data_IF_517720945005
#
_entry.id   IF_517720945005
#
_cell.length_a   1.000
_cell.length_b   1.000
_cell.length_c   1.000
_cell.angle_alpha   90.00
_cell.angle_beta   90.00
_cell.angle_gamma   90.00
#
_symmetry.space_group_name_H-M   'P 1'
#
loop_
_entity.id
_entity.type
_entity.pdbx_description
1 polymer ?
#
# COMPACT_ATOMS: atom_id res chain seq x y z
N UNK A 1 -30.90 -6.19 -8.03
CA UNK A 1 -29.89 -6.35 -6.99
C UNK A 1 -28.85 -7.12 -6.97
N UNK A 2 -27.35 -7.13 -7.41
CA UNK A 2 -26.54 -7.51 -7.28
C UNK A 2 -25.95 -7.62 -6.68
N UNK A 3 -25.11 -9.06 -6.62
CA UNK A 3 -24.77 -9.96 -5.39
C UNK A 3 -23.46 -10.04 -5.29
N UNK A 4 -22.26 -9.41 -4.47
CA UNK A 4 -21.20 -9.91 -4.79
C UNK A 4 -20.44 -10.24 -3.24
N UNK A 5 -19.97 -11.56 -3.56
CA UNK A 5 -19.01 -11.98 -2.09
C UNK A 5 -17.55 -11.45 -2.46
N UNK A 6 -17.11 -11.05 -1.05
CA UNK A 6 -16.11 -10.36 -1.54
C UNK A 6 -15.21 -11.07 -0.32
N UNK A 7 -13.85 -11.55 -0.83
CA UNK A 7 -12.95 -12.37 -0.32
C UNK A 7 -12.33 -11.47 0.93
N UNK A 8 -12.21 -11.11 2.22
CA UNK A 8 -11.39 -10.91 3.21
C UNK A 8 -10.74 -11.99 3.91
N UNK A 9 -10.76 -12.91 3.81
CA UNK A 9 -9.86 -13.76 4.54
C UNK A 9 -8.68 -13.98 4.66
N UNK A 10 -8.17 -13.24 4.04
CA UNK A 10 -6.62 -12.91 4.13
C UNK A 10 -5.81 -11.40 4.95
N UNK A 11 -6.62 -10.96 5.40
CA UNK A 11 -6.70 -9.49 6.17
C UNK A 11 -6.40 -9.78 6.88
N UNK A 12 -5.08 -9.46 7.51
CA UNK A 12 -4.32 -9.57 9.13
C UNK A 12 -4.79 -8.05 9.84
N UNK A 13 -5.87 -7.97 10.73
CA UNK A 13 -6.15 -6.61 11.80
C UNK A 13 -4.70 -6.28 12.61
N UNK A 14 -5.39 -4.82 12.18
CA UNK A 14 -3.75 -4.13 12.58
C UNK A 14 -2.64 -4.68 12.46
N UNK A 15 -1.82 -5.76 11.45
CA UNK A 15 -0.59 -6.05 10.94
C UNK A 15 -0.21 -5.02 9.66
N UNK A 16 0.97 -4.05 10.04
CA UNK A 16 0.65 -2.76 9.13
C UNK A 16 1.17 -3.15 7.68
N UNK A 17 0.23 -2.51 7.09
CA UNK A 17 0.11 -2.46 5.65
C UNK A 17 -0.76 -1.72 4.56
N UNK A 18 -0.11 -1.03 3.49
CA UNK A 18 -1.42 -0.53 2.97
C UNK A 18 -2.59 -1.50 1.86
N UNK A 19 -2.78 -2.93 2.09
CA UNK A 19 -3.10 -3.31 1.83
C UNK A 19 -4.42 -3.73 2.77
N UNK A 20 -4.83 -3.25 3.46
CA UNK A 20 -5.94 -3.31 4.53
C UNK A 20 -5.99 -2.01 4.04
N UNK A 21 -5.75 -0.68 4.47
CA UNK A 21 -6.03 0.53 4.36
C UNK A 21 -6.77 0.44 3.23
N UNK A 22 -6.19 -0.17 1.52
CA UNK A 22 -6.90 0.04 0.87
C UNK A 22 -7.93 -0.91 0.85
N UNK A 23 -8.35 -1.67 1.21
CA UNK A 23 -9.81 -2.84 1.40
C UNK A 23 -10.31 -1.61 2.38
N UNK A 24 -10.25 -0.99 3.62
CA UNK A 24 -11.52 0.03 4.32
C UNK A 24 -11.58 0.93 3.53
N UNK A 25 -10.52 1.58 2.77
CA UNK A 25 -11.19 2.70 1.85
C UNK A 25 -12.12 2.40 1.01
N UNK A 26 -12.17 1.10 0.52
CA UNK A 26 -12.77 0.36 -0.19
C UNK A 26 -14.30 -0.01 -0.20
N UNK A 27 -14.33 -0.27 0.55
CA UNK A 27 -15.62 -0.59 1.58
C UNK A 27 -16.32 0.13 2.25
N UNK A 28 -15.44 1.42 2.53
CA UNK A 28 -15.86 2.94 2.67
C UNK A 28 -16.68 3.20 1.63
N UNK A 29 -15.95 3.41 0.33
CA UNK A 29 -16.40 4.02 -1.18
C UNK A 29 -17.42 3.19 -1.56
N UNK A 30 -17.73 1.67 -1.21
CA UNK A 30 -18.78 1.10 -1.59
C UNK A 30 -19.77 1.51 -0.98
N UNK A 31 -19.78 1.76 -0.03
CA UNK A 31 -21.24 2.17 1.17
C UNK A 31 -21.91 3.64 0.76
N UNK A 32 -20.83 4.65 -0.11
CA UNK A 32 -21.01 5.89 -0.68
C UNK A 32 -22.34 5.16 -1.98
N UNK A 33 -22.08 4.31 -2.87
CA UNK A 33 -22.74 4.11 -3.78
C UNK A 33 -24.22 3.77 -3.69
N UNK A 34 -24.66 3.36 -5.14
CA UNK A 34 -26.59 3.41 -4.81
C UNK A 34 -26.48 1.94 -3.92
N UNK A 35 -27.79 1.37 -4.13
CA UNK A 35 -28.33 0.92 -3.47
C UNK A 35 -28.74 -0.70 -4.38
N UNK A 36 -27.70 -0.39 -5.44
CA UNK A 36 -28.32 -1.64 -6.46
C UNK A 36 -27.46 -3.06 -6.24
N UNK A 37 -26.53 -2.85 -5.10
CA UNK A 37 -25.34 -3.88 -4.71
C UNK A 37 -25.71 -4.62 -3.48
N UNK A 38 -25.63 -5.51 -3.31
CA UNK A 38 -25.39 -6.04 -1.82
C UNK A 38 -24.51 -7.04 -1.88
N UNK A 39 -23.26 -7.01 -0.21
CA UNK A 39 -22.34 -7.38 -0.36
C UNK A 39 -22.18 -8.64 0.54
N UNK A 40 -21.40 -9.68 0.34
CA UNK A 40 -21.25 -10.53 1.22
C UNK A 40 -19.90 -11.07 1.27
N UNK A 41 -19.31 -9.99 2.80
CA UNK A 41 -17.92 -10.17 3.22
C UNK A 41 -17.65 -11.43 3.75
N UNK A 42 -16.81 -12.46 3.43
CA UNK A 42 -16.32 -13.58 3.90
C UNK A 42 -15.13 -13.21 4.74
N UNK A 43 -15.09 -13.26 6.13
CA UNK A 43 -14.14 -12.82 6.98
C UNK A 43 -13.68 -13.65 7.58
N UNK A 44 -12.03 -13.90 8.06
CA UNK A 44 -11.94 -15.52 8.97
C UNK A 44 -12.14 -15.21 10.23
N UNK A 45 -12.47 -16.19 11.32
CA UNK A 45 -12.41 -15.88 12.69
C UNK A 45 -11.60 -14.95 13.30
N UNK A 46 -10.37 -14.58 13.01
CA UNK A 46 -9.52 -13.35 13.77
C UNK A 46 -9.61 -12.20 13.14
N UNK A 47 -10.31 -11.95 12.04
CA UNK A 47 -10.50 -10.49 11.52
C UNK A 47 -11.86 -10.09 11.26
N UNK A 48 -13.53 -10.90 11.81
CA UNK A 48 -14.03 -11.24 12.12
C UNK A 48 -15.32 -9.31 12.55
N UNK A 49 -14.52 -9.61 13.91
CA UNK A 49 -14.70 -8.80 14.86
C UNK A 49 -14.07 -6.97 14.08
N UNK A 50 -13.06 -7.01 13.59
CA UNK A 50 -12.97 -6.03 12.96
C UNK A 50 -13.53 -5.43 11.51
N UNK A 51 -14.25 -6.31 11.46
CA UNK A 51 -15.24 -6.09 10.21
C UNK A 51 -16.57 -5.59 10.46
N UNK A 52 -17.04 -5.90 11.90
CA UNK A 52 -18.57 -5.59 12.19
C UNK A 52 -19.09 -4.33 11.81
N UNK A 53 -18.58 -3.51 12.04
CA UNK A 53 -18.80 -1.88 11.43
C UNK A 53 -19.52 -2.22 10.65
N UNK A 54 -19.45 -2.68 9.34
CA UNK A 54 -19.95 -2.40 7.85
C UNK A 54 -20.86 -3.32 8.14
N UNK A 55 -21.50 -4.11 9.01
CA UNK A 55 -22.70 -5.01 8.87
C UNK A 55 -23.92 -4.23 9.30
N UNK A 56 -23.70 -2.60 9.68
CA UNK A 56 -24.89 -1.48 10.05
C UNK A 56 -25.27 -1.22 8.64
N UNK A 57 -24.48 -1.37 8.08
CA UNK A 57 -25.38 -1.18 6.34
C UNK A 57 -26.18 -2.56 6.19
N UNK A 58 -27.63 -2.34 5.62
CA UNK A 58 -28.77 -3.01 5.21
C UNK A 58 -28.07 -4.04 4.09
N UNK A 59 -27.16 -3.76 3.33
CA UNK A 59 -26.30 -4.11 2.05
C UNK A 59 -24.94 -5.01 1.98
N UNK A 60 -25.21 -5.25 3.22
CA UNK A 60 -23.84 -6.05 3.74
C UNK A 60 -23.87 -6.84 4.84
N UNK A 61 -23.51 -8.28 4.28
CA UNK A 61 -23.94 -9.38 5.63
C UNK A 61 -22.80 -9.96 5.50
N UNK A 62 -21.82 -10.20 6.75
CA UNK A 62 -20.99 -10.62 6.86
C UNK A 62 -21.06 -12.22 6.99
N UNK A 63 -20.28 -13.56 6.45
CA UNK A 63 -20.10 -14.83 6.49
C UNK A 63 -18.41 -15.00 7.20
N UNK A 64 -18.83 -15.64 7.90
CA UNK A 64 -17.59 -16.33 9.14
C UNK A 64 -17.05 -17.50 8.29
N UNK A 65 -15.76 -17.64 8.07
CA UNK A 65 -15.13 -18.75 7.58
C UNK A 65 -14.65 -19.53 8.53
N UNK A 66 -14.24 -20.83 8.68
CA UNK A 66 -13.47 -21.33 9.22
C UNK A 66 -12.11 -21.49 9.02
N UNK A 67 -11.55 -20.43 8.87
CA UNK A 67 -9.90 -20.30 8.49
C UNK A 67 -9.72 -19.40 9.28
N UNK A 68 -8.21 -18.92 9.61
CA UNK A 68 -7.35 -17.65 10.63
C UNK A 68 -6.62 -17.06 9.52
N UNK A 69 -6.53 -15.76 9.25
CA UNK A 69 -5.96 -14.93 8.47
C UNK A 69 -4.21 -14.99 8.67
N UNK A 70 -4.12 -15.61 10.05
CA UNK A 70 -2.52 -15.17 10.06
C UNK A 70 -2.33 -16.79 9.97
N UNK A 71 -2.75 -17.35 9.83
CA UNK A 71 -2.39 -19.08 9.42
C UNK A 71 -2.65 -18.90 7.81
N UNK A 72 -1.26 -18.93 7.27
CA UNK A 72 -1.60 -18.64 5.37
C UNK A 72 -2.21 -19.90 4.40
N UNK A 73 -0.86 -21.44 5.45
CA UNK A 73 -1.07 -22.51 4.78
C UNK A 73 -2.18 -23.18 4.31
N UNK A 74 -3.11 -22.85 6.02
CA UNK A 74 -4.40 -23.83 5.89
C UNK A 74 -5.50 -23.12 5.24
N UNK A 75 -5.22 -21.84 5.51
CA UNK A 75 -6.40 -20.57 4.93
C UNK A 75 -6.30 -20.51 3.18
N UNK A 76 -4.83 -20.96 2.52
CA UNK A 76 -4.73 -21.09 1.21
C UNK A 76 -5.42 -22.23 0.50
N UNK A 77 -5.02 -23.47 1.57
CA UNK A 77 -6.02 -24.71 1.18
C UNK A 77 -7.18 -24.88 0.76
N UNK A 78 -7.92 -24.20 2.46
CA UNK A 78 -9.58 -23.87 2.08
C UNK A 78 -9.96 -23.47 1.15
N UNK A 79 -9.19 -21.88 1.01
CA UNK A 79 -9.82 -21.32 -0.16
C UNK A 79 -9.93 -21.94 -1.74
N UNK A 80 -8.42 -22.54 -2.00
CA UNK A 80 -8.40 -23.56 -3.01
C UNK A 80 -9.82 -24.69 -3.13
N UNK A 81 -10.14 -25.46 -1.65
CA UNK A 81 -10.80 -26.57 -2.12
C UNK A 81 -12.26 -26.07 -1.47
N UNK A 82 -12.75 -25.21 -0.79
CA UNK A 82 -14.21 -24.65 -0.60
C UNK A 82 -14.62 -23.61 -0.80
N UNK A 83 -13.75 -22.27 -0.92
CA UNK A 83 -14.28 -21.41 -1.49
C UNK A 83 -15.35 -21.28 -2.06
N UNK A 84 -15.02 -22.00 -3.74
CA UNK A 84 -15.88 -21.98 -4.67
C UNK A 84 -16.97 -22.29 -4.73
N UNK A 85 -17.07 -23.92 -3.78
CA UNK A 85 -18.47 -23.88 -3.15
C UNK A 85 -19.01 -23.14 -2.48
N UNK A 86 -18.54 -22.68 -1.64
CA UNK A 86 -19.54 -21.53 -0.41
C UNK A 86 -19.82 -20.18 -1.30
N UNK A 87 -19.15 -19.65 -2.44
CA UNK A 87 -19.30 -19.13 -3.44
C UNK A 87 -20.48 -19.22 -4.34
N UNK A 88 -20.73 -20.69 -4.61
CA UNK A 88 -22.29 -21.06 -5.13
C UNK A 88 -23.01 -21.07 -4.09
N UNK A 89 -23.23 -21.48 -2.77
CA UNK A 89 -24.06 -21.90 -1.98
C UNK A 89 -24.80 -20.37 -1.76
N UNK A 90 -23.94 -18.91 -1.95
CA UNK A 90 -24.26 -17.83 -1.47
C UNK A 90 -25.20 -17.42 -2.58
N UNK A 91 -25.43 -17.71 -3.56
CA UNK A 91 -25.83 -17.41 -5.20
C UNK A 91 -25.84 -15.74 -5.61
N UNK A 92 -24.38 -16.03 -5.41
CA UNK A 92 -23.74 -14.53 -5.99
C UNK A 92 -23.22 -14.36 -7.11
N UNK A 93 -23.60 -13.09 -7.90
CA UNK A 93 -23.62 -12.74 -9.43
C UNK A 93 -21.24 -13.29 -9.74
N UNK A 94 -20.61 -12.92 -8.62
CA UNK A 94 -19.59 -13.23 -8.48
C UNK A 94 -18.38 -12.79 -7.66
N UNK A 95 -17.33 -13.20 -7.27
CA UNK A 95 -16.58 -12.71 -6.20
C UNK A 95 -15.28 -12.10 -6.55
N UNK A 96 -15.33 -10.96 -5.35
CA UNK A 96 -14.17 -10.10 -5.85
C UNK A 96 -13.00 -10.56 -4.75
N UNK A 97 -11.97 -10.60 -5.12
CA UNK A 97 -10.88 -10.85 -4.37
C UNK A 97 -9.84 -9.64 -4.36
N UNK A 98 -9.57 -9.23 -3.27
CA UNK A 98 -8.77 -7.49 -3.64
C UNK A 98 -7.46 -7.56 -3.10
N UNK A 99 -7.47 -8.56 -3.65
CA UNK A 99 -5.74 -9.44 -3.41
C UNK A 99 -5.72 -10.55 -4.60
N UNK A 100 -4.56 -10.83 -5.02
CA UNK A 100 -4.14 -11.95 -5.45
C UNK A 100 -4.98 -12.88 -5.70
N UNK A 101 -5.31 -13.87 -4.73
CA UNK A 101 -5.41 -15.00 -4.72
C UNK A 101 -6.95 -15.40 -5.24
N UNK A 102 -7.18 -15.62 -6.11
CA UNK A 102 -8.21 -16.61 -6.78
C UNK A 102 -7.18 -17.77 -7.00
N UNK A 103 -8.34 -18.79 -6.38
CA UNK A 103 -8.58 -20.50 -6.19
C UNK A 103 -7.55 -20.70 -7.94
N UNK A 104 -6.15 -21.96 -7.47
CA UNK A 104 -5.81 -21.96 -8.54
C UNK A 104 -5.88 -23.45 -8.80
N UNK A 105 -7.01 -24.09 -7.99
CA UNK A 105 -8.06 -25.12 -8.81
C UNK A 105 -8.67 -24.72 -9.88
N UNK A 106 -9.59 -25.43 -10.72
CA UNK A 106 -10.99 -25.08 -11.60
C UNK A 106 -11.99 -24.25 -10.54
N UNK A 107 -12.43 -23.56 -11.28
CA UNK A 107 -13.21 -22.78 -10.25
C UNK A 107 -14.99 -22.73 -11.11
N UNK A 108 -15.81 -22.54 -11.04
CA UNK A 108 -17.39 -22.10 -11.52
C UNK A 108 -17.85 -20.92 -11.48
N UNK A 109 -17.54 -20.37 -10.65
CA UNK A 109 -18.04 -18.99 -10.41
C UNK A 109 -17.02 -17.76 -11.26
N UNK A 110 -17.50 -16.80 -11.36
CA UNK A 110 -16.29 -15.72 -11.72
C UNK A 110 -15.64 -15.07 -10.77
N UNK A 111 -14.22 -14.80 -10.71
CA UNK A 111 -13.58 -13.85 -9.85
C UNK A 111 -12.69 -12.68 -10.41
N UNK A 112 -12.74 -11.47 -9.93
CA UNK A 112 -12.53 -10.52 -10.06
C UNK A 112 -11.48 -10.30 -8.89
N UNK A 113 -9.64 -10.08 -9.03
CA UNK A 113 -9.00 -9.90 -8.22
C UNK A 113 -8.22 -8.82 -8.47
N UNK A 114 -7.49 -8.41 -7.79
CA UNK A 114 -6.71 -7.62 -7.44
C UNK A 114 -5.01 -7.47 -7.37
N UNK A 115 -4.30 -7.45 -8.07
CA UNK A 115 -2.69 -7.10 -7.92
C UNK A 115 -2.32 -5.78 -7.77
N UNK A 116 -1.50 -6.04 -6.78
CA UNK A 116 -0.77 -4.82 -6.05
C UNK A 116 0.37 -5.11 -6.30
N UNK A 117 1.42 -5.50 -6.76
CA UNK A 117 2.37 -5.68 -7.37
C UNK A 117 3.23 -7.25 -7.20
N UNK A 118 4.57 -7.12 -8.35
CA UNK A 118 4.81 -8.89 -8.26
C UNK A 118 6.24 -8.54 -7.88
N UNK A 119 6.43 -7.56 -6.65
CA UNK A 119 7.99 -7.31 -6.12
C UNK A 119 8.51 -8.69 -5.51
N UNK A 120 8.37 -9.80 -5.51
CA UNK A 120 8.65 -10.67 -5.23
C UNK A 120 9.82 -11.48 -6.51
N UNK A 121 9.09 -11.09 -7.68
CA UNK A 121 10.49 -11.47 -8.99
C UNK A 121 11.00 -10.33 -9.82
N UNK A 122 10.94 -9.03 -8.95
CA UNK A 122 11.90 -8.27 -8.96
C UNK A 122 13.28 -8.27 -7.76
N UNK A 123 12.22 -8.34 -6.65
CA UNK A 123 13.87 -8.66 -5.55
C UNK A 123 13.56 -10.14 -4.75
N UNK A 124 13.94 -11.19 -5.58
CA UNK A 124 13.84 -12.18 -4.84
C UNK A 124 14.58 -12.86 -4.10
N UNK A 125 15.49 -11.87 -3.44
CA UNK A 125 16.78 -11.94 -2.66
C UNK A 125 15.89 -11.52 -1.35
N UNK A 126 15.13 -10.31 -1.57
CA UNK A 126 14.10 -9.98 0.18
C UNK A 126 12.92 -11.36 0.60
N UNK A 127 12.90 -12.62 -0.13
CA UNK A 127 12.28 -13.74 0.06
C UNK A 127 12.84 -15.04 0.18
N UNK A 128 12.55 -15.77 0.97
CA UNK A 128 12.73 -17.15 0.96
C UNK A 128 12.65 -18.01 0.18
N UNK A 129 13.69 -18.94 -0.82
CA UNK A 129 13.02 -19.56 -1.75
C UNK A 129 12.38 -20.08 -1.89
N UNK A 130 11.71 -20.95 -0.68
CA UNK A 130 10.16 -21.53 -0.98
C UNK A 130 9.28 -20.53 -1.27
N UNK A 131 9.30 -19.38 -0.62
CA UNK A 131 8.05 -18.48 -0.79
C UNK A 131 8.20 -17.77 -1.88
N UNK A 132 9.20 -17.63 -2.43
CA UNK A 132 9.45 -16.81 -4.01
C UNK A 132 8.90 -17.69 -5.13
N UNK A 133 9.34 -18.90 -4.84
CA UNK A 133 8.35 -19.68 -6.00
C UNK A 133 7.24 -20.40 -5.78
N UNK A 134 6.28 -20.06 -4.22
CA UNK A 134 5.45 -20.36 -4.51
C UNK A 134 4.92 -19.18 -4.92
N UNK A 135 4.87 -17.74 -4.59
CA UNK A 135 4.41 -16.69 -5.25
C UNK A 135 4.40 -16.62 -6.98
N UNK A 136 5.39 -17.02 -7.18
CA UNK A 136 5.61 -16.90 -8.94
C UNK A 136 4.26 -18.26 -9.48
N UNK A 137 4.92 -19.23 -8.81
CA UNK A 137 3.24 -20.54 -9.22
C UNK A 137 2.02 -19.69 -9.21
N UNK A 138 1.99 -19.30 -8.01
CA UNK A 138 0.40 -19.04 -7.04
C UNK A 138 -0.24 -17.87 -7.95
N UNK A 139 0.51 -16.20 -8.29
CA UNK A 139 0.68 -15.83 -9.67
C UNK A 139 -0.07 -15.96 -10.75
N UNK A 140 0.79 -16.92 -11.04
CA UNK A 140 0.79 -18.02 -12.60
C UNK A 140 -0.28 -18.54 -12.88
N UNK A 141 -1.02 -19.36 -12.01
CA UNK A 141 -1.91 -19.54 -12.03
C UNK A 141 -3.68 -18.67 -11.55
N UNK A 142 -3.63 -18.11 -10.62
CA UNK A 142 -4.40 -17.12 -9.90
C UNK A 142 -4.66 -16.10 -11.54
N UNK A 143 -3.56 -15.56 -11.62
CA UNK A 143 -3.69 -14.76 -12.42
C UNK A 143 -4.67 -15.18 -14.27
N UNK A 144 -4.66 -16.86 -13.95
CA UNK A 144 -5.00 -17.13 -15.40
C UNK A 144 -6.24 -17.53 -15.09
N UNK A 145 -6.99 -18.40 -14.32
CA UNK A 145 -8.00 -18.42 -13.78
C UNK A 145 -8.96 -17.41 -13.42
N UNK A 146 -8.60 -16.17 -12.48
CA UNK A 146 -9.38 -15.35 -12.53
C UNK A 146 -9.56 -14.75 -13.84
N UNK A 147 -11.79 -14.39 -13.52
CA UNK A 147 -12.70 -13.68 -14.93
C UNK A 147 -11.70 -12.53 -15.27
N UNK A 148 -11.51 -11.92 -14.12
CA UNK A 148 -11.03 -10.29 -14.96
C UNK A 148 -10.13 -10.04 -13.54
N UNK A 149 -9.26 -9.38 -13.75
CA UNK A 149 -7.68 -8.65 -13.18
C UNK A 149 -7.80 -7.25 -13.10
N UNK A 150 -8.17 -6.50 -11.85
CA UNK A 150 -7.60 -5.22 -11.98
C UNK A 150 -6.37 -5.00 -11.30
N UNK A 151 -5.61 -4.19 -11.77
CA UNK A 151 -4.23 -3.63 -11.31
C UNK A 151 -4.18 -2.20 -10.85
N UNK A 152 -3.01 -2.01 -9.57
CA UNK A 152 -3.30 -0.90 -9.27
C UNK A 152 -2.16 0.58 -9.86
N UNK A 153 -1.89 0.14 -10.65
CA UNK A 153 -1.46 1.77 -11.81
C UNK A 153 -1.48 0.66 -13.26
N UNK A 154 -0.87 1.33 -14.47
CA UNK A 154 -0.34 0.72 -15.23
C UNK A 154 0.88 -0.15 -15.61
N UNK A 155 1.67 0.61 -14.34
CA UNK A 155 3.13 0.26 -14.54
C UNK A 155 2.89 -1.76 -13.72
N UNK A 156 2.03 -2.22 -13.19
CA UNK A 156 1.23 -3.26 -12.64
C UNK A 156 1.20 -4.16 -13.95
N UNK A 157 0.02 -3.55 -14.55
CA UNK A 157 -0.56 -4.17 -15.59
C UNK A 157 0.71 -4.57 -16.72
N UNK A 158 1.51 -3.71 -16.81
CA UNK A 158 2.50 -3.74 -17.86
C UNK A 158 3.53 -5.07 -17.70
N UNK A 159 3.88 -5.18 -15.99
CA UNK A 159 4.62 -5.70 -15.93
C UNK A 159 3.70 -7.44 -15.37
N UNK A 160 2.65 -7.39 -15.48
CA UNK A 160 1.60 -8.69 -15.52
C UNK A 160 1.86 -9.19 -16.47
N UNK A 161 1.94 -8.10 -17.67
CA UNK A 161 2.12 -8.84 -19.28
C UNK A 161 3.03 -9.31 -19.49
N UNK A 162 4.22 -8.48 -19.22
CA UNK A 162 5.46 -9.26 -19.15
C UNK A 162 6.04 -10.73 -18.56
N UNK A 163 5.59 -10.50 -17.67
CA UNK A 163 6.18 -11.87 -16.55
C UNK A 163 5.04 -12.82 -17.08
N UNK A 164 4.09 -12.49 -16.87
CA UNK A 164 2.93 -13.79 -17.44
C UNK A 164 2.54 -13.76 -19.10
N UNK A 165 2.41 -12.91 -19.61
CA UNK A 165 1.79 -12.63 -20.88
C UNK A 165 -0.12 -12.75 -20.57
N UNK A 166 -0.92 -12.41 -19.89
CA UNK A 166 -2.19 -12.27 -19.57
C UNK A 166 -2.22 -11.18 -20.58
N UNK A 167 -3.48 -11.55 -20.94
CA UNK A 167 -4.30 -10.70 -22.20
C UNK A 167 -4.26 -8.97 -21.43
N UNK A 168 -4.26 -8.50 -22.09
CA UNK A 168 -4.90 -7.28 -21.52
C UNK A 168 -6.42 -7.18 -21.80
N UNK A 169 -6.76 -7.96 -22.01
CA UNK A 169 -8.50 -7.78 -21.99
C UNK A 169 -9.02 -7.91 -21.11
N UNK A 170 -8.14 -8.80 -20.50
CA UNK A 170 -8.82 -9.58 -19.04
C UNK A 170 -8.29 -8.62 -18.16
N UNK A 171 -7.53 -7.55 -18.20
CA UNK A 171 -7.25 -6.44 -17.14
C UNK A 171 -7.92 -4.74 -16.90
N UNK A 172 -8.00 -4.72 -16.01
CA UNK A 172 -8.68 -2.85 -16.25
C UNK A 172 -7.36 -2.43 -15.09
N UNK A 173 -7.18 -1.12 -15.22
CA UNK A 173 -6.43 -0.37 -14.38
C UNK A 173 -7.42 0.28 -13.34
N UNK A 174 -7.72 0.29 -12.10
CA UNK A 174 -8.11 0.93 -11.19
C UNK A 174 -7.00 1.43 -10.01
N UNK A 175 -6.77 2.86 -9.77
CA UNK A 175 -5.86 2.96 -8.80
C UNK A 175 -6.48 2.85 -7.30
N UNK A 176 -5.62 2.96 -6.24
CA UNK A 176 -5.74 2.50 -5.74
C UNK A 176 -6.40 3.63 -4.69
N UNK A 177 -7.56 3.48 -3.83
CA UNK A 177 -8.37 4.82 -3.04
C UNK A 177 -7.78 5.16 -1.86
N UNK A 178 -7.74 6.50 -1.54
CA UNK A 178 -6.80 7.36 -0.24
C UNK A 178 -8.26 8.27 0.17
N UNK A 179 -8.04 8.12 1.42
CA UNK A 179 -8.85 9.50 2.11
C UNK A 179 -8.51 10.56 2.11
N UNK A 180 -9.54 11.34 1.39
CA UNK A 180 -9.27 12.87 1.59
C UNK A 180 -9.15 13.22 3.59
N UNK A 181 -10.15 12.60 4.44
CA UNK A 181 -9.71 12.66 5.88
C UNK A 181 -8.69 12.26 6.01
N UNK A 182 -7.22 12.41 6.28
CA UNK A 182 -6.63 12.18 7.06
C UNK A 182 -6.49 12.66 8.51
N UNK A 183 -6.84 12.26 9.36
CA UNK A 183 -6.77 12.90 10.71
C UNK A 183 -5.16 12.61 11.55
N UNK A 184 -5.25 14.05 12.10
CA UNK A 184 -3.73 14.02 12.56
C UNK A 184 -4.03 14.26 14.25
N UNK A 185 -2.85 13.77 14.66
CA UNK A 185 -2.45 13.97 16.15
C UNK A 185 -2.10 15.55 16.78
N UNK A 186 -1.80 15.42 18.13
CA UNK A 186 -1.34 17.03 18.47
C UNK A 186 0.31 16.85 18.17
N UNK A 187 0.96 17.37 17.37
CA UNK A 187 2.33 18.00 17.06
C UNK A 187 2.56 18.24 18.92
N UNK A 188 2.81 18.85 19.22
CA UNK A 188 3.63 19.28 20.65
C UNK A 188 3.93 17.80 21.31
N UNK A 189 2.77 16.75 21.47
CA UNK A 189 3.14 15.81 22.28
C UNK A 189 4.86 14.84 21.30
N UNK A 190 4.52 15.04 19.90
CA UNK A 190 4.81 14.76 19.05
C UNK A 190 6.35 14.95 19.20
N UNK A 191 6.37 16.77 19.22
CA UNK A 191 7.63 17.25 19.29
C UNK A 191 8.36 16.86 20.59
N UNK A 192 8.14 16.93 21.63
CA UNK A 192 8.71 16.39 23.07
C UNK A 192 9.33 15.03 22.71
N UNK A 193 8.00 14.03 22.19
CA UNK A 193 8.97 12.94 22.38
C UNK A 193 9.98 12.62 21.55
N UNK A 194 10.35 12.98 20.28
CA UNK A 194 11.37 12.68 19.42
C UNK A 194 12.59 13.91 19.29
N UNK A 195 12.04 15.22 20.23
CA UNK A 195 12.82 15.88 19.99
C UNK A 195 13.16 17.00 19.03
N UNK A 196 12.11 16.90 18.09
CA UNK A 196 11.96 17.60 17.19
C UNK A 196 10.85 19.17 16.75
N UNK A 197 11.48 20.08 15.70
CA UNK A 197 10.00 21.19 15.77
C UNK A 197 9.63 21.11 14.21
N UNK A 198 8.68 21.95 14.16
CA UNK A 198 7.57 21.80 13.34
C UNK A 198 8.73 22.50 12.24
N UNK A 199 8.87 21.96 10.82
CA UNK A 199 9.20 22.57 9.72
C UNK A 199 10.54 22.42 9.94
N UNK A 200 11.40 21.85 10.94
CA UNK A 200 12.80 21.59 11.34
C UNK A 200 13.12 20.16 11.12
N UNK A 201 12.32 18.87 10.20
CA UNK A 201 13.08 17.78 10.20
C UNK A 201 12.68 17.07 9.20
N UNK A 202 13.20 16.10 8.66
CA UNK A 202 13.15 15.26 7.84
C UNK A 202 12.20 14.29 7.83
N UNK A 203 11.00 13.69 7.20
CA UNK A 203 10.69 12.61 7.35
C UNK A 203 10.24 11.34 6.45
N UNK A 204 10.30 10.22 6.81
CA UNK A 204 9.73 8.90 5.58
C UNK A 204 9.53 7.83 6.25
N UNK A 205 8.29 6.74 5.97
CA UNK A 205 7.22 6.14 6.73
C UNK A 205 7.71 5.16 5.41
N UNK A 206 8.32 3.60 5.96
CA UNK A 206 8.71 2.81 5.14
C UNK A 206 8.94 1.41 5.95
N UNK A 207 8.88 -0.09 5.80
CA UNK A 207 9.33 -0.73 6.02
C UNK A 207 11.19 -1.10 5.68
N UNK A 208 12.03 -2.45 6.24
CA UNK A 208 13.57 -2.42 6.00
C UNK A 208 13.42 -3.03 4.43
N UNK A 209 12.47 -3.29 4.18
CA UNK A 209 12.57 -3.93 2.41
C UNK A 209 14.13 -3.38 1.55
N UNK A 210 14.79 -3.99 1.04
CA UNK A 210 15.73 -2.95 0.27
C UNK A 210 15.05 -2.76 -0.37
N UNK A 211 13.89 -2.86 -0.80
CA UNK A 211 13.68 -1.69 -2.50
C UNK A 211 13.15 -0.25 -1.94
N UNK A 212 12.83 -0.22 -0.59
CA UNK A 212 12.32 1.03 0.47
C UNK A 212 13.63 1.75 0.29
N UNK A 213 14.85 1.86 -0.11
CA UNK A 213 16.46 2.35 -0.41
C UNK A 213 16.54 3.37 0.74
N UNK A 214 16.04 3.22 1.80
CA UNK A 214 16.11 3.52 3.30
C UNK A 214 17.82 4.18 3.33
N UNK A 215 18.75 2.73 3.39
CA UNK A 215 20.17 3.64 3.61
C UNK A 215 20.50 4.13 2.59
N UNK A 216 20.36 4.72 1.89
CA UNK A 216 20.34 5.92 0.55
C UNK A 216 20.11 6.67 1.63
N UNK A 217 19.03 7.25 2.21
CA UNK A 217 18.40 8.03 3.21
C UNK A 217 20.11 8.57 4.46
N UNK A 218 20.09 7.26 5.10
CA UNK A 218 21.11 7.45 6.07
C UNK A 218 22.53 7.89 5.41
N UNK A 219 22.97 7.50 4.42
CA UNK A 219 24.22 8.10 3.79
C UNK A 219 23.67 9.47 3.31
N UNK A 220 22.75 9.60 2.62
CA UNK A 220 22.31 11.22 2.67
C UNK A 220 22.69 12.05 4.20
N UNK A 221 22.43 11.60 5.20
CA UNK A 221 22.62 12.21 6.41
C UNK A 221 24.00 12.45 7.12
N UNK A 222 25.01 11.75 6.31
CA UNK A 222 26.11 11.53 6.74
C UNK A 222 26.55 12.49 5.80
N UNK A 223 26.39 12.78 4.41
CA UNK A 223 26.71 14.01 4.11
C UNK A 223 26.39 15.25 4.30
N UNK A 224 24.82 15.26 4.58
CA UNK A 224 24.40 16.82 5.64
C UNK A 224 24.89 17.15 6.58
N UNK A 225 25.43 16.17 7.61
CA UNK A 225 26.02 16.12 8.97
C UNK A 225 27.49 16.75 8.30
N UNK A 226 28.23 16.34 7.38
CA UNK A 226 29.38 17.14 7.09
C UNK A 226 29.27 18.20 6.14
N UNK A 227 28.53 18.94 5.38
CA UNK A 227 28.34 19.94 5.27
C UNK A 227 27.37 21.28 5.59
N UNK A 228 26.57 20.53 6.56
CA UNK A 228 25.71 21.88 7.23
C UNK A 228 26.04 21.77 9.07
N UNK A 229 26.06 23.09 9.50
CA UNK A 229 26.50 23.20 10.82
C UNK A 229 25.12 22.70 11.63
N UNK A 230 23.83 22.57 11.33
CA UNK A 230 22.98 22.41 12.38
C UNK A 230 21.78 21.14 10.61
N UNK A 231 22.55 19.74 10.60
CA UNK A 231 21.49 18.82 9.82
C UNK A 231 20.07 18.96 10.75
N UNK A 232 19.08 18.66 9.96
CA UNK A 232 17.65 17.95 10.34
C UNK A 232 17.65 17.16 10.51
N UNK A 233 17.02 16.47 11.74
CA UNK A 233 16.75 15.20 12.52
C UNK A 233 15.97 14.78 10.97
N UNK A 234 16.61 12.98 10.79
CA UNK A 234 15.24 12.06 10.30
C UNK A 234 14.43 11.41 11.00
N UNK A 235 13.84 11.72 10.55
CA UNK A 235 12.45 10.81 11.42
C UNK A 235 12.03 9.18 10.47
N UNK A 236 12.14 8.52 11.21
CA UNK A 236 11.37 6.87 10.24
C UNK A 236 10.52 6.20 10.73
N UNK A 237 9.53 6.11 10.33
CA UNK A 237 8.15 4.96 10.91
C UNK A 237 8.16 4.27 10.05
N UNK A 238 7.95 3.01 10.79
CA UNK A 238 7.13 1.48 10.46
C UNK A 238 8.50 0.62 10.14
N UNK A 239 9.47 1.09 11.04
CA UNK A 239 10.76 0.15 11.31
C UNK A 239 10.76 -0.04 13.03
N UNK A 240 10.85 -1.02 13.65
CA UNK A 240 10.64 -1.66 14.88
C UNK A 240 11.95 -0.43 16.41
N UNK A 241 11.91 0.10 16.81
CA UNK A 241 12.83 0.83 17.44
C UNK A 241 14.05 0.57 17.82
N UNK A 242 13.81 -0.90 18.54
CA UNK A 242 15.01 -1.90 19.43
C UNK A 242 15.48 -2.80 17.63
N UNK A 243 14.94 -2.49 16.56
CA UNK A 243 15.28 -3.61 16.00
C UNK A 243 16.82 -4.09 15.61
N UNK A 244 16.84 -4.76 15.47
CA UNK A 244 18.76 -5.48 14.84
C UNK A 244 17.94 -5.61 13.31
N UNK A 245 19.52 -4.91 12.52
CA UNK A 245 19.41 -5.11 11.53
C UNK A 245 20.05 -3.91 10.79
N UNK A 246 20.34 -4.28 9.60
CA UNK A 246 21.24 -3.14 8.45
C UNK A 246 21.40 -1.91 8.74
N UNK A 247 20.09 -1.10 9.29
CA UNK A 247 19.90 0.34 8.95
C UNK A 247 20.08 0.41 10.15
N UNK A 248 19.80 0.15 11.90
CA UNK A 248 20.33 0.33 12.94
C UNK A 248 22.20 0.21 13.18
N UNK A 249 22.52 -0.80 13.04
CA UNK A 249 23.87 -0.82 12.64
C UNK A 249 24.91 -0.02 12.01
N UNK A 250 24.34 0.75 10.76
CA UNK A 250 24.68 1.61 9.91
C UNK A 250 24.30 2.45 11.02
N UNK A 251 23.35 3.33 11.80
CA UNK A 251 23.56 3.81 12.76
C UNK A 251 24.44 4.37 13.18
N UNK A 252 24.42 3.32 14.06
CA UNK A 252 25.33 3.56 15.28
C UNK A 252 26.79 3.15 14.97
N UNK A 253 27.09 2.71 13.49
CA UNK A 253 28.94 2.38 13.04
C UNK A 253 28.94 3.80 12.95
N UNK A 254 28.52 5.22 12.48
CA UNK A 254 28.45 5.97 11.34
C UNK A 254 28.15 7.27 12.27
N UNK A 255 27.81 6.99 14.40
CA UNK A 255 27.74 8.11 15.10
C UNK A 255 26.39 8.85 14.03
N UNK A 256 24.99 8.28 13.89
CA UNK A 256 24.40 9.20 13.54
C UNK A 256 22.85 8.86 14.38
N UNK A 257 23.11 8.71 15.83
CA UNK A 257 22.03 8.07 16.87
C UNK A 257 21.19 9.56 17.35
N UNK A 258 21.91 10.76 17.55
CA UNK A 258 21.06 11.77 16.81
C UNK A 258 20.39 12.64 16.11
N UNK A 259 20.89 11.87 14.75
CA UNK A 259 20.16 12.83 13.67
C UNK A 259 19.15 11.72 13.20
N UNK A 260 19.12 10.34 13.35
CA UNK A 260 18.32 9.27 12.90
C UNK A 260 17.36 8.56 13.58
N UNK A 261 16.33 9.12 13.78
CA UNK A 261 15.01 8.48 15.01
C UNK A 261 14.21 7.71 14.44
N UNK A 262 14.44 6.52 14.99
CA UNK A 262 13.17 5.00 14.67
C UNK A 262 11.91 5.61 15.37
N UNK A 263 10.73 5.73 15.29
CA UNK A 263 9.85 6.20 15.81
C UNK A 263 8.94 4.47 16.30
N UNK A 264 9.45 3.02 15.50
CA UNK A 264 8.63 2.23 15.54
C UNK A 264 7.80 2.39 14.49
N UNK A 265 6.51 1.14 14.96
CA UNK A 265 5.18 1.66 14.49
C UNK A 265 4.08 2.81 15.67
N UNK A 266 3.97 3.65 14.98
CA UNK A 266 2.84 4.64 15.22
C UNK A 266 1.74 4.51 14.26
N UNK A 267 0.47 5.13 14.89
CA UNK A 267 -1.06 4.97 15.06
C UNK A 267 -1.11 5.93 13.34
N UNK A 268 -1.85 6.00 12.26
CA UNK A 268 -2.11 6.60 11.93
C UNK A 268 -1.83 8.28 11.65
N UNK A 269 -2.76 9.13 13.22
CA UNK A 269 -2.75 10.15 13.16
C UNK A 269 -1.72 10.67 13.70
N UNK A 270 -1.00 10.05 13.82
CA UNK A 270 0.92 10.25 14.21
C UNK A 270 1.39 10.41 13.03
N UNK A 271 1.36 9.38 12.67
CA UNK A 271 2.19 9.24 10.90
C UNK A 271 1.75 10.82 10.31
N UNK A 272 0.39 11.03 9.96
CA UNK A 272 -0.21 12.13 9.31
C UNK A 272 0.05 12.69 10.18
N UNK A 273 0.53 13.14 11.24
CA UNK A 273 1.07 14.44 11.89
C UNK A 273 2.44 14.47 11.90
N UNK A 274 3.24 13.84 11.53
CA UNK A 274 4.48 14.02 11.21
C UNK A 274 5.11 14.51 9.93
N UNK A 275 3.94 13.93 8.71
CA UNK A 275 3.98 13.96 7.50
C UNK A 275 3.74 15.45 7.20
N UNK A 276 2.73 16.11 8.21
CA UNK A 276 2.39 17.46 7.82
C UNK A 276 3.40 18.70 8.06
N UNK A 277 3.91 18.65 9.32
CA UNK A 277 4.76 19.07 9.83
C UNK A 277 5.99 18.79 9.63
N UNK A 278 6.96 17.94 8.38
CA UNK A 278 7.88 17.94 8.45
C UNK A 278 8.74 19.10 7.08
N UNK A 279 9.93 19.63 7.17
CA UNK A 279 10.64 19.70 6.48
C UNK A 279 10.25 19.53 4.84
N UNK A 280 10.20 18.42 4.69
CA UNK A 280 10.57 17.31 3.42
C UNK A 280 9.96 15.78 3.86
N UNK A 281 8.76 15.31 3.06
CA UNK A 281 8.68 14.26 3.13
C UNK A 281 9.60 13.39 2.07
N UNK A 282 10.48 12.34 2.87
CA UNK A 282 11.53 11.71 1.71
C UNK A 282 11.01 10.61 1.30
N UNK A 283 10.58 10.13 0.08
CA UNK A 283 10.33 8.76 -0.22
C UNK A 283 11.51 7.78 -1.24
N UNK A 284 12.30 7.46 -1.22
CA UNK A 284 13.39 6.82 -1.93
C UNK A 284 13.37 5.64 -2.19
N UNK A 285 11.38 4.86 -2.14
CA UNK A 285 11.69 3.20 -2.57
C UNK A 285 11.77 3.33 -4.38
N UNK A 286 12.50 2.38 -4.90
CA UNK A 286 12.87 2.00 -5.95
C UNK A 286 11.79 0.73 -6.72
N UNK A 287 10.96 0.78 -6.18
CA UNK A 287 9.85 -0.17 -6.60
C UNK A 287 8.45 -0.19 -5.59
N UNK A 288 7.54 0.22 -6.12
CA UNK A 288 5.95 -0.05 -5.97
C UNK A 288 5.20 -0.39 -7.14
N UNK A 289 4.07 -0.80 -6.38
CA UNK A 289 2.77 -0.96 -7.20
C UNK A 289 1.95 0.24 -7.45
N UNK A 290 2.18 1.08 -6.53
CA UNK A 290 1.52 2.03 -6.30
C UNK A 290 2.46 3.62 -5.75
N UNK A 291 2.26 3.19 -4.51
CA UNK A 291 3.12 4.26 -3.77
C UNK A 291 2.12 5.50 -3.06
N UNK A 292 1.02 5.02 -2.09
CA UNK A 292 0.56 5.88 -1.50
C UNK A 292 0.98 7.36 -0.53
N UNK A 293 1.89 7.13 -0.03
CA UNK A 293 2.84 7.93 0.99
C UNK A 293 2.91 9.10 0.60
N UNK A 294 3.55 9.53 -0.53
CA UNK A 294 3.74 10.65 -1.09
C UNK A 294 2.86 11.59 -1.59
N UNK A 295 1.20 10.80 -1.95
CA UNK A 295 0.22 11.32 -2.27
C UNK A 295 -0.30 11.62 -1.16
N UNK A 296 -0.95 10.96 -0.14
CA UNK A 296 -0.93 11.21 1.17
C UNK A 296 -0.38 12.74 2.02
N UNK A 297 1.26 12.71 2.47
CA UNK A 297 2.46 14.02 2.39
C UNK A 297 1.69 14.94 1.69
N UNK A 298 1.59 14.96 0.11
CA UNK A 298 1.01 16.19 -0.91
C UNK A 298 -0.34 16.58 -0.43
N UNK A 299 -1.36 15.41 -0.20
CA UNK A 299 -2.51 16.35 0.89
C UNK A 299 -2.34 17.01 1.75
N UNK A 300 -1.31 16.19 2.99
CA UNK A 300 -1.01 17.09 4.13
C UNK A 300 -0.49 18.23 3.84
N UNK A 301 -0.26 18.62 2.90
CA UNK A 301 0.49 19.71 2.44
C UNK A 301 1.75 19.54 2.49
N UNK A 302 3.08 18.24 2.95
CA UNK A 302 4.37 18.54 3.28
C UNK A 302 4.75 18.61 1.02
N UNK A 303 6.49 19.30 1.43
CA UNK A 303 6.83 19.17 0.03
C UNK A 303 7.34 18.18 0.02
N UNK A 304 7.77 17.13 -1.00
CA UNK A 304 8.07 15.73 -1.51
C UNK A 304 8.76 15.39 -2.24
N UNK A 305 9.79 14.57 -1.75
CA UNK A 305 11.13 14.88 -2.35
C UNK A 305 11.07 13.11 -3.24
N UNK A 306 11.15 12.32 -4.22
CA UNK A 306 10.92 10.88 -4.53
C UNK A 306 11.86 10.53 -5.34
N UNK A 307 11.69 9.10 -6.16
CA UNK A 307 12.17 8.83 -7.29
C UNK A 307 11.75 8.76 -8.64
N UNK A 308 11.79 8.37 -9.83
CA UNK A 308 11.37 8.60 -10.91
C UNK A 308 10.92 6.64 -11.34
N UNK A 309 11.42 5.80 -10.42
CA UNK A 309 11.17 4.91 -10.25
C UNK A 309 9.38 3.72 -10.39
N UNK A 310 9.73 2.61 -10.58
CA UNK A 310 7.99 1.50 -10.76
C UNK A 310 7.15 2.93 -11.25
N UNK A 311 6.05 2.56 -10.39
CA UNK A 311 4.71 3.52 -10.33
C UNK A 311 4.97 4.86 -10.15
N UNK A 312 6.20 5.47 -9.54
CA UNK A 312 5.84 6.60 -8.52
C UNK A 312 5.64 7.49 -9.72
N UNK A 313 6.32 7.70 -11.04
CA UNK A 313 5.96 8.89 -11.70
C UNK A 313 4.69 8.88 -12.17
N UNK A 314 4.22 8.03 -12.51
CA UNK A 314 2.63 7.82 -12.91
C UNK A 314 1.44 8.22 -11.91
N UNK A 315 1.84 7.82 -10.71
CA UNK A 315 0.33 8.01 -9.47
C UNK A 315 1.08 9.08 -8.97
N UNK A 316 2.48 9.99 -9.10
CA UNK A 316 2.34 11.35 -8.40
C UNK A 316 1.92 12.41 -10.23
N UNK A 317 1.27 11.78 -11.42
CA UNK A 317 1.35 12.40 -11.91
C UNK A 317 2.72 13.03 -12.91
N UNK A 318 3.78 13.25 -12.58
CA UNK A 318 5.22 13.82 -12.72
C UNK A 318 5.02 15.26 -12.31
N UNK A 319 4.37 15.37 -10.71
CA UNK A 319 4.26 16.74 -10.43
C UNK A 319 5.17 16.91 -8.87
N UNK A 320 5.82 15.89 -8.57
CA UNK A 320 6.85 16.15 -7.82
C UNK A 320 8.00 16.48 -8.15
N UNK A 321 8.94 16.39 -7.04
CA UNK A 321 10.64 16.69 -7.32
C UNK A 321 11.19 15.18 -7.21
N UNK A 322 11.56 14.66 -8.42
CA UNK A 322 12.11 13.61 -8.62
C UNK A 322 14.12 14.26 -8.47
N UNK A 323 14.71 12.65 -7.66
CA UNK A 323 15.58 12.38 -8.09
C UNK A 323 16.19 11.57 -9.24
N UNK A 324 17.62 12.19 -9.74
CA UNK A 324 17.84 11.44 -10.77
C UNK A 324 18.47 9.94 -10.80
N UNK A 325 19.37 9.41 -9.79
CA UNK A 325 19.68 8.30 -8.84
C UNK A 325 19.24 8.16 -7.94
N UNK A 326 18.60 7.03 -7.77
CA UNK A 326 18.14 6.45 -6.41
C UNK A 326 18.76 6.75 -5.08
N UNK A 327 19.91 5.70 -5.57
CA UNK A 327 20.74 5.93 -5.05
C UNK A 327 22.20 6.08 -4.42
N UNK A 328 21.94 8.02 -5.30
CA UNK A 328 22.87 8.81 -5.13
C UNK A 328 22.59 9.71 -4.14
N UNK A 329 23.35 9.34 -2.76
CA UNK A 329 23.17 10.10 -1.23
C UNK A 329 23.49 11.78 -1.70
N UNK A 330 24.42 11.90 -2.16
CA UNK A 330 24.94 13.12 -2.65
C UNK A 330 23.87 14.28 -3.32
N UNK A 331 23.58 13.65 -4.09
CA UNK A 331 22.14 14.39 -5.29
C UNK A 331 20.79 14.58 -3.96
N UNK A 332 20.16 13.47 -3.21
CA UNK A 332 19.52 13.39 -2.25
C UNK A 332 20.09 14.44 -1.21
N UNK A 333 21.16 14.90 -0.60
CA UNK A 333 21.52 15.92 -0.06
C UNK A 333 21.75 17.16 -0.60
N UNK A 334 21.72 16.99 -1.55
CA UNK A 334 21.92 18.68 -2.44
C UNK A 334 20.10 19.11 -2.44
N UNK A 335 19.50 18.43 -2.31
CA UNK A 335 18.37 18.31 -2.50
C UNK A 335 17.28 18.39 -1.71
N UNK A 336 18.01 18.26 -0.41
CA UNK A 336 17.37 18.39 0.85
C UNK A 336 17.86 20.11 1.57
N UNK A 337 18.88 20.29 1.06
CA UNK A 337 19.54 21.85 1.43
C UNK A 337 19.32 22.83 0.54
N UNK A 338 18.66 22.59 -0.74
CA UNK A 338 18.34 23.67 -1.93
C UNK A 338 16.59 23.86 -1.58
N UNK A 339 16.22 22.80 -0.34
CA UNK A 339 14.39 22.84 -0.20
C UNK A 339 13.97 24.13 -0.10
N UNK A 340 14.25 24.97 0.69
CA UNK A 340 13.76 26.29 0.48
C UNK A 340 12.98 26.68 -0.89
N UNK A 341 13.64 26.44 -1.82
CA UNK A 341 13.36 27.13 -3.44
C UNK A 341 12.85 25.98 -4.16
N UNK A 342 12.07 24.82 -3.33
CA UNK A 342 11.51 23.83 -4.18
C UNK A 342 10.14 24.29 -4.17
N UNK A 343 9.37 24.77 -5.40
CA UNK A 343 7.95 24.82 -5.90
C UNK A 343 7.58 23.62 -6.14
N UNK A 344 6.42 23.19 -5.82
CA UNK A 344 5.73 22.07 -5.66
C UNK A 344 4.27 22.26 -6.42
N UNK A 345 4.12 21.76 -7.60
CA UNK A 345 2.30 22.21 -8.19
C UNK A 345 1.60 21.71 -7.31
N UNK A 346 0.49 22.69 -6.95
CA UNK A 346 -0.76 21.98 -6.11
C UNK A 346 -1.42 21.28 -7.10
N UNK A 347 -1.59 20.28 -6.51
CA UNK A 347 -2.96 18.58 -7.31
C UNK A 347 -2.96 18.07 -5.80
N UNK A 348 -4.47 18.10 -5.99
CA UNK A 348 -5.42 17.65 -4.61
C UNK A 348 -5.46 15.92 -5.46
N UNK A 349 -4.94 15.47 -6.46
CA UNK A 349 -5.09 13.90 -6.74
C UNK A 349 -6.51 13.43 -6.56
N UNK A 350 -7.25 14.28 -7.04
CA UNK A 350 -9.21 14.02 -6.70
C UNK A 350 -9.34 12.49 -6.94
N UNK A 351 -8.65 11.98 -8.60
CA UNK A 351 -8.82 11.00 -9.13
C UNK A 351 -8.60 9.49 -8.07
N UNK A 352 -7.82 9.44 -7.48
CA UNK A 352 -7.39 8.94 -6.06
C UNK A 352 -8.68 8.72 -4.79
N UNK A 353 -9.51 9.66 -4.84
CA UNK A 353 -10.78 9.71 -4.06
C UNK A 353 -11.39 8.53 -4.19
N UNK A 354 -11.56 8.17 -2.70
CA UNK A 354 -12.74 6.76 -2.26
C UNK A 354 -13.80 7.00 -3.38
N UNK A 355 -14.65 7.69 -3.71
CA UNK A 355 -15.99 7.99 -3.94
C UNK A 355 -15.45 7.63 -5.54
N UNK A 356 -14.33 8.36 -5.89
CA UNK A 356 -14.14 8.25 -7.30
C UNK A 356 -13.87 6.63 -7.99
N UNK A 357 -12.60 6.20 -7.28
CA UNK A 357 -12.48 4.76 -7.15
C UNK A 357 -13.36 3.77 -7.19
N UNK A 358 -14.07 3.82 -5.83
CA UNK A 358 -15.68 3.34 -5.87
C UNK A 358 -16.41 3.14 -7.31
N UNK A 359 -16.71 4.14 -8.21
CA UNK A 359 -17.36 4.61 -9.35
C UNK A 359 -16.74 3.45 -10.34
N UNK A 360 -15.60 3.58 -10.16
CA UNK A 360 -14.61 3.02 -11.40
C UNK A 360 -14.83 1.71 -11.09
N UNK A 361 -14.94 0.69 -9.55
CA UNK A 361 -15.43 -0.32 -9.53
C UNK A 361 -16.92 -0.73 -9.55
N UNK A 362 -17.55 0.41 -9.26
CA UNK A 362 -19.19 0.19 -9.47
C UNK A 362 -19.11 -0.29 -11.02
N UNK A 363 -19.23 0.04 -12.45
CA UNK A 363 -18.19 0.40 -13.30
C UNK A 363 -18.11 -1.02 -14.08
N UNK A 364 -16.95 -1.21 -13.65
CA UNK A 364 -16.41 -2.76 -13.85
C UNK A 364 -17.53 -4.10 -13.11
N UNK A 365 -18.37 -3.53 -12.32
CA UNK A 365 -18.60 -4.62 -11.43
C UNK A 365 -20.17 -4.86 -12.45
N UNK A 366 -20.82 -3.92 -13.05
CA UNK A 366 -21.96 -3.86 -14.44
C UNK A 366 -21.19 -5.05 -15.36
N UNK A 367 -20.13 -4.51 -15.95
CA UNK A 367 -19.70 -4.78 -16.96
C UNK A 367 -19.40 -6.16 -16.88
N UNK A 368 -18.68 -6.66 -16.08
CA UNK A 368 -18.99 -8.29 -15.47
C UNK A 368 -20.05 -9.31 -15.89
N UNK A 369 -21.04 -8.25 -15.28
CA UNK A 369 -22.65 -9.33 -15.00
C UNK A 369 -23.01 -8.64 -15.98
N UNK A 370 -22.74 -7.85 -17.34
CA UNK A 370 -23.92 -8.13 -18.51
C UNK A 370 -22.64 -8.64 -19.77
N UNK A 371 -21.58 -9.55 -19.37
CA UNK A 371 -20.61 -10.14 -19.92
C UNK A 371 -20.90 -11.60 -20.42
#
# INVERSE_FOLDING_TARGET
>A
MIRIAIDLLWVKHKKVGGIESYVRNLLDGFMDLSDDFFFILLVSRDNHESFLEYSRDKRIKLVECPVISTNLLPTVIWENLKLDKLVTSLSVDFCFVPYYRCPILPVKNRYLIVLHDLNALHFPECFSRGKYYWLKYYWKYSLRNAYKIVTISNFVREDVIDKYGIDSKKMEVIYNPISRNLPVADFELLGKRYGIESGNYLYTVSSQHRHKNLLTLLKMMLVLRDKMNNPPKLIISGISAGGTGELPEYIYRNGLEDLCVFTGFISDEERNTLMKHCRLFLFPSVFEGFGMPPIEAKRLGAKVITTKCASIPEVTMNKLTYVNDPYNAEEWAQMVMSSASLEQKDENYQRYDITIVASNYYSLFQKIINS
#
